data_IF_547526919774
#
_entry.id   IF_547526919774
#
_cell.length_a   1.000
_cell.length_b   1.000
_cell.length_c   1.000
_cell.angle_alpha   90.00
_cell.angle_beta   90.00
_cell.angle_gamma   90.00
#
_symmetry.space_group_name_H-M   'P 1'
#
loop_
_entity.id
_entity.type
_entity.pdbx_description
1 polymer ?
#
# COMPACT_ATOMS: atom_id res chain seq x y z
N UNK A 1 -31.56 17.20 22.56
CA UNK A 1 -29.70 17.75 23.15
C UNK A 1 -29.68 17.08 25.05
N UNK A 2 -29.08 16.39 25.30
CA UNK A 2 -28.38 16.70 26.29
C UNK A 2 -27.01 16.27 25.87
N UNK A 3 -25.70 17.36 26.69
CA UNK A 3 -24.77 17.60 26.32
C UNK A 3 -23.50 15.66 27.49
N UNK A 4 -22.65 15.99 26.65
CA UNK A 4 -21.16 15.65 27.42
C UNK A 4 -20.94 14.56 28.48
N UNK A 5 -19.93 13.63 27.51
CA UNK A 5 -18.59 13.19 28.34
C UNK A 5 -18.74 12.39 29.27
N UNK A 6 -19.31 11.08 29.65
CA UNK A 6 -18.67 10.07 30.18
C UNK A 6 -19.40 8.72 29.70
N UNK A 7 -18.15 7.88 28.60
CA UNK A 7 -18.34 6.72 28.25
C UNK A 7 -17.55 6.13 28.94
N UNK A 8 -16.94 5.84 30.31
CA UNK A 8 -15.83 5.28 31.27
C UNK A 8 -16.31 3.90 30.13
N UNK A 9 -15.22 3.16 29.75
CA UNK A 9 -14.80 1.62 29.07
C UNK A 9 -13.14 1.56 28.91
N UNK A 10 -12.55 1.27 30.05
CA UNK A 10 -11.17 0.14 30.02
C UNK A 10 -10.23 0.70 29.43
N UNK A 11 -9.23 0.61 30.11
CA UNK A 11 -7.52 0.86 29.67
C UNK A 11 -6.95 -0.16 29.06
N UNK A 12 -7.85 -1.22 28.60
CA UNK A 12 -7.60 -2.17 27.41
C UNK A 12 -7.76 -1.73 25.77
N UNK A 13 -8.29 -0.21 25.76
CA UNK A 13 -8.68 0.01 24.07
C UNK A 13 -7.25 0.80 24.03
N UNK A 14 -6.12 1.47 24.46
CA UNK A 14 -4.94 2.29 24.83
C UNK A 14 -4.32 1.68 23.94
N UNK A 15 -4.14 0.20 23.70
CA UNK A 15 -2.75 -0.18 23.15
C UNK A 15 -3.59 -0.35 21.65
N UNK A 16 -4.69 -0.84 21.28
CA UNK A 16 -5.61 -0.55 19.99
C UNK A 16 -5.47 0.56 19.11
N UNK A 17 -5.84 2.08 19.38
CA UNK A 17 -5.94 3.48 19.20
C UNK A 17 -4.86 3.89 18.38
N UNK A 18 -3.64 3.56 19.25
CA UNK A 18 -2.14 3.90 18.48
C UNK A 18 -1.45 3.41 17.32
N UNK A 19 -2.66 2.08 17.05
CA UNK A 19 -2.79 0.76 15.83
C UNK A 19 -3.37 1.20 14.87
N UNK A 20 -4.28 2.21 14.60
CA UNK A 20 -5.60 1.94 14.27
C UNK A 20 -5.47 3.15 12.62
N UNK A 21 -4.39 3.75 12.62
CA UNK A 21 -3.77 4.52 11.44
C UNK A 21 -2.78 4.13 10.81
N UNK A 22 -2.42 2.66 10.93
CA UNK A 22 -1.79 2.06 9.63
C UNK A 22 -2.27 2.07 8.65
N UNK A 23 -2.70 3.58 7.70
CA UNK A 23 -3.56 3.57 6.45
C UNK A 23 -2.94 2.55 5.46
N UNK A 24 -3.36 1.12 5.63
CA UNK A 24 -3.07 0.44 4.54
C UNK A 24 -3.45 0.60 3.29
N UNK A 25 -2.65 1.59 2.05
CA UNK A 25 -2.79 2.13 0.69
C UNK A 25 -2.68 0.88 -0.21
N UNK A 26 -4.43 0.14 -0.81
CA UNK A 26 -4.38 -0.50 -1.79
C UNK A 26 -3.89 -0.09 -3.13
N UNK A 27 -3.09 -0.59 -3.63
CA UNK A 27 -3.16 -0.19 -5.35
C UNK A 27 -3.98 -0.99 -6.00
N UNK A 28 -4.48 -2.33 -5.42
CA UNK A 28 -5.86 -2.80 -6.17
C UNK A 28 -6.88 -3.31 -5.11
N UNK A 29 -7.91 -2.63 -5.15
CA UNK A 29 -9.18 -3.14 -3.72
C UNK A 29 -9.91 -4.41 -4.41
N UNK A 30 -9.77 -4.75 -6.12
CA UNK A 30 -10.88 -5.85 -6.79
C UNK A 30 -9.46 -6.75 -5.98
N UNK A 31 -8.83 -7.12 -5.53
CA UNK A 31 -7.18 -8.77 -5.58
C UNK A 31 -7.08 -8.57 -4.22
N UNK A 32 -7.36 -7.06 -3.36
CA UNK A 32 -6.86 -6.91 -1.85
C UNK A 32 -5.44 -6.98 -1.99
N UNK A 33 -4.78 -6.17 -2.86
CA UNK A 33 -3.67 -6.06 -3.28
C UNK A 33 -2.92 -4.91 -2.27
N UNK A 34 -2.08 -4.75 -1.53
CA UNK A 34 -1.46 -3.68 -0.87
C UNK A 34 -0.41 -2.89 -1.26
N UNK A 35 -0.03 -1.51 -0.92
CA UNK A 35 1.17 -0.94 -2.42
C UNK A 35 2.21 -1.88 -1.75
N UNK A 36 2.79 -1.99 -0.27
CA UNK A 36 3.83 -2.30 0.15
C UNK A 36 4.40 -3.80 -0.81
N UNK A 37 2.73 -4.42 -1.20
CA UNK A 37 3.37 -5.88 -1.51
C UNK A 37 3.49 -5.28 -3.06
N UNK A 38 2.58 -4.48 -3.82
CA UNK A 38 2.86 -4.25 -5.29
C UNK A 38 4.19 -3.97 -5.30
N UNK A 39 5.02 -2.67 -4.82
CA UNK A 39 6.13 -2.44 -4.45
C UNK A 39 7.17 -3.15 -4.08
N UNK A 40 6.96 -4.59 -3.43
CA UNK A 40 7.74 -5.53 -3.47
C UNK A 40 8.05 -6.06 -4.55
N UNK A 41 6.63 -5.85 -5.31
CA UNK A 41 7.04 -7.09 -6.34
C UNK A 41 7.34 -6.65 -7.63
N UNK A 42 7.71 -5.10 -7.89
CA UNK A 42 7.98 -4.17 -8.64
C UNK A 42 9.80 -4.58 -8.52
N UNK A 43 10.06 -4.97 -7.71
CA UNK A 43 11.68 -4.40 -7.53
C UNK A 43 12.10 -5.88 -8.60
N UNK A 44 11.53 -7.09 -7.96
CA UNK A 44 11.56 -8.37 -8.17
C UNK A 44 11.72 -8.62 -9.66
N UNK A 45 10.46 -8.31 -10.32
CA UNK A 45 9.95 -8.71 -11.56
C UNK A 45 10.04 -7.28 -12.71
N UNK A 46 10.95 -7.97 -13.36
CA UNK A 46 11.26 -6.91 -14.70
C UNK A 46 10.08 -6.86 -15.67
N UNK A 47 9.21 -6.12 -15.33
CA UNK A 47 8.07 -6.47 -16.57
C UNK A 47 7.16 -4.60 -16.09
N UNK A 48 5.94 -4.83 -16.90
CA UNK A 48 5.31 -3.71 -16.74
C UNK A 48 4.08 -4.44 -15.63
N UNK A 49 3.28 -3.44 -15.07
CA UNK A 49 2.11 -3.39 -14.45
C UNK A 49 1.28 -4.72 -14.13
N UNK A 50 0.90 -5.56 -15.42
CA UNK A 50 0.30 -6.41 -15.91
C UNK A 50 1.61 -7.77 -15.71
N UNK A 51 2.67 -7.52 -15.77
CA UNK A 51 3.86 -8.84 -15.40
C UNK A 51 3.82 -9.23 -13.83
N UNK A 52 3.53 -7.82 -13.15
CA UNK A 52 3.72 -8.05 -11.22
C UNK A 52 2.68 -8.12 -11.52
N UNK A 53 1.04 -7.90 -11.64
CA UNK A 53 0.19 -8.88 -11.36
C UNK A 53 -0.01 -9.96 -11.64
N UNK A 54 0.69 -10.96 -12.41
CA UNK A 54 0.83 -12.22 -12.94
C UNK A 54 1.71 -12.36 -12.09
N UNK A 55 3.05 -12.03 -11.59
CA UNK A 55 4.16 -12.75 -10.82
C UNK A 55 3.47 -12.63 -9.49
N UNK A 56 2.16 -11.99 -9.30
CA UNK A 56 1.52 -12.09 -7.64
C UNK A 56 0.55 -13.43 -8.55
N UNK A 57 0.38 -13.99 -9.33
CA UNK A 57 -0.53 -14.92 -9.63
C UNK A 57 -1.98 -14.04 -9.84
N UNK A 58 -2.19 -13.10 -9.66
CA UNK A 58 -3.19 -12.68 -10.19
C UNK A 58 -3.38 -11.48 -11.26
N UNK A 59 -5.06 -11.75 -11.74
CA UNK A 59 -5.04 -10.51 -13.00
C UNK A 59 -5.73 -9.33 -12.61
N UNK A 60 -5.62 -8.33 -13.27
CA UNK A 60 -6.58 -7.45 -12.81
C UNK A 60 -7.91 -7.73 -13.38
N UNK A 61 -8.94 -7.09 -12.51
CA UNK A 61 -10.17 -7.41 -12.93
C UNK A 61 -11.59 -6.33 -13.61
N UNK A 62 -11.10 -4.95 -12.70
CA UNK A 62 -11.53 -3.90 -13.40
C UNK A 62 -10.37 -2.85 -14.00
N UNK A 63 -9.27 -3.46 -13.93
CA UNK A 63 -8.21 -2.85 -15.23
C UNK A 63 -8.18 -1.32 -14.06
N UNK A 64 -9.14 -0.63 -13.66
CA UNK A 64 -8.77 1.06 -13.14
C UNK A 64 -7.16 1.05 -12.16
N UNK A 65 -7.17 0.29 -11.36
CA UNK A 65 -5.58 0.39 -10.86
C UNK A 65 -5.00 0.63 -12.05
N UNK A 66 -4.86 0.30 -13.10
CA UNK A 66 -3.31 -0.80 -13.74
C UNK A 66 -2.47 0.65 -14.37
N UNK A 67 -3.05 2.08 -14.73
CA UNK A 67 -2.62 3.58 -14.58
C UNK A 67 -1.65 3.34 -13.67
N UNK A 68 -2.21 3.86 -12.23
CA UNK A 68 -1.81 3.87 -10.95
C UNK A 68 -0.56 2.79 -10.52
N UNK A 69 -1.36 1.50 -10.97
CA UNK A 69 -0.20 0.50 -10.50
C UNK A 69 1.00 0.77 -11.43
N UNK A 70 0.85 1.30 -12.88
CA UNK A 70 2.50 1.35 -13.69
C UNK A 70 2.76 2.54 -13.22
N UNK A 71 2.52 3.56 -12.78
CA UNK A 71 2.99 4.82 -12.07
C UNK A 71 3.77 5.09 -10.88
N UNK A 72 3.23 3.76 -9.82
CA UNK A 72 4.03 3.36 -8.83
C UNK A 72 5.46 2.18 -9.12
N UNK A 73 5.12 1.76 -10.12
CA UNK A 73 5.92 0.45 -10.24
C UNK A 73 7.33 1.53 -10.86
N UNK A 74 6.74 2.59 -11.97
CA UNK A 74 7.61 3.81 -12.26
C UNK A 74 8.64 4.14 -11.38
N UNK A 75 7.57 5.18 -10.20
CA UNK A 75 8.63 5.25 -9.02
C UNK A 75 9.25 4.86 -8.51
N UNK A 76 8.97 3.46 -8.03
CA UNK A 76 9.56 2.46 -7.73
C UNK A 76 10.90 2.40 -8.44
N UNK A 77 11.09 2.49 -9.98
CA UNK A 77 11.79 1.94 -10.22
C UNK A 77 13.35 3.17 -10.26
N UNK A 78 12.35 4.30 -10.68
CA UNK A 78 13.52 5.55 -10.10
C UNK A 78 13.95 5.54 -8.88
N UNK A 79 13.52 5.27 -7.86
CA UNK A 79 13.71 5.19 -6.72
C UNK A 79 15.37 4.03 -6.35
N UNK A 80 14.68 3.39 -7.13
CA UNK A 80 16.07 1.84 -7.33
C UNK A 80 17.20 2.26 -7.93
N UNK A 81 17.07 3.58 -8.79
CA UNK A 81 17.86 3.91 -9.91
C UNK A 81 18.66 5.10 -8.99
N UNK A 82 18.21 5.45 -7.76
CA UNK A 82 18.74 6.65 -7.06
C UNK A 82 19.39 6.30 -6.01
N UNK A 83 20.61 5.85 -6.02
CA UNK A 83 21.52 5.58 -4.55
C UNK A 83 21.63 6.98 -4.38
N UNK A 84 21.02 6.65 -2.98
CA UNK A 84 20.52 7.75 -1.83
C UNK A 84 22.23 8.51 -2.01
N UNK A 85 22.54 9.75 -2.25
CA UNK A 85 23.40 10.92 -1.88
C UNK A 85 23.57 11.17 -0.50
N UNK A 86 23.03 10.10 0.05
CA UNK A 86 23.08 10.71 1.85
C UNK A 86 24.21 9.52 2.35
N UNK A 87 25.06 9.43 1.56
CA UNK A 87 26.67 8.93 2.92
C UNK A 87 27.62 10.73 3.08
N UNK A 88 26.27 11.64 3.77
CA UNK A 88 27.21 12.53 4.32
C UNK A 88 27.59 12.57 6.01
#
# INVERSE_FOLDING_TARGET
>A
MPPEASCYCNQFALACFSNHRRHVLYTCVCNAIRECEFRRQARLCPGDAEAVYASLGKAPQCGTCLDDAQDVLEEERLLARRPDREAA
#
